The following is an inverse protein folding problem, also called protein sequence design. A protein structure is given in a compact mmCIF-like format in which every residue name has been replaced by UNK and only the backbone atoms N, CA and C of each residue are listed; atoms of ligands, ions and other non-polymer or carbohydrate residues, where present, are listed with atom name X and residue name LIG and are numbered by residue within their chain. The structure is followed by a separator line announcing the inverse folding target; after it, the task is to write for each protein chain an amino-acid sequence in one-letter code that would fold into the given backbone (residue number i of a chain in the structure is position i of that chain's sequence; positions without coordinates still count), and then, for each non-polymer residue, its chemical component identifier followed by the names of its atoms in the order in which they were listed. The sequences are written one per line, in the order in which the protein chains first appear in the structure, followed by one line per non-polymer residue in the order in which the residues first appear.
data_IF_163175544904
#
_entry.id   IF_163175544904
#
_cell.length_a   1.000
_cell.length_b   1.000
_cell.length_c   1.000
_cell.angle_alpha   90.00
_cell.angle_beta   90.00
_cell.angle_gamma   90.00
#
_symmetry.space_group_name_H-M   'P 1'
#
loop_
_entity.id
_entity.type
_entity.pdbx_description
1 polymer ?
#
# COMPACT_ATOMS: atom_id res chain seq x y z
N UNK A 1 3.22 22.14 4.74
CA UNK A 1 3.61 21.31 4.34
C UNK A 1 5.35 20.43 3.76
N UNK A 2 5.60 19.23 4.24
CA UNK A 2 6.70 19.30 4.03
C UNK A 2 6.86 18.63 2.32
N UNK A 3 8.01 19.15 1.93
CA UNK A 3 8.54 18.72 0.64
C UNK A 3 7.71 17.81 -0.19
N UNK A 4 6.79 17.34 -1.11
CA UNK A 4 6.64 16.55 -1.31
C UNK A 4 7.64 15.54 -2.52
N UNK A 5 8.29 16.33 -3.53
CA UNK A 5 9.47 15.53 -4.12
C UNK A 5 10.52 15.13 -3.60
N UNK A 6 10.83 15.67 -2.06
CA UNK A 6 11.56 14.64 -1.47
C UNK A 6 10.95 13.51 -0.52
N UNK A 7 9.95 13.93 -0.42
CA UNK A 7 8.75 12.64 0.25
C UNK A 7 8.89 11.53 -0.73
N UNK A 8 8.62 12.02 -2.21
CA UNK A 8 8.57 11.18 -3.43
C UNK A 8 9.84 10.22 -3.38
N UNK A 9 11.00 10.97 -3.27
CA UNK A 9 12.15 10.37 -3.61
C UNK A 9 12.20 9.51 -2.65
N UNK A 10 12.40 9.75 -1.46
CA UNK A 10 12.55 9.00 -0.25
C UNK A 10 11.79 7.44 -0.79
N UNK A 11 10.49 7.44 -1.12
CA UNK A 11 9.43 6.48 -1.00
C UNK A 11 10.13 5.70 -1.88
N UNK A 12 10.13 6.52 -3.31
CA UNK A 12 10.66 5.33 -4.32
C UNK A 12 11.89 4.86 -4.01
N UNK A 13 13.15 5.53 -3.04
CA UNK A 13 14.04 4.76 -3.00
C UNK A 13 13.96 3.41 -1.93
N UNK A 14 12.81 3.56 -1.20
CA UNK A 14 12.48 2.46 -0.33
C UNK A 14 11.43 1.54 -1.26
N UNK A 15 10.71 1.99 -1.99
CA UNK A 15 10.04 1.38 -3.20
C UNK A 15 11.01 0.11 -3.64
N UNK A 16 12.02 0.93 -4.22
CA UNK A 16 13.11 0.16 -5.15
C UNK A 16 13.74 -0.96 -4.37
N UNK A 17 14.02 -0.57 -3.16
CA UNK A 17 14.34 -1.54 -2.49
C UNK A 17 13.70 -2.79 -2.25
N UNK A 18 12.26 -2.56 -1.74
CA UNK A 18 11.27 -3.55 -1.54
C UNK A 18 11.25 -4.21 -2.78
N UNK A 19 10.90 -3.74 -4.07
CA UNK A 19 10.96 -4.84 -4.85
C UNK A 19 11.91 -5.81 -5.96
N UNK A 20 13.32 -5.63 -4.92
CA UNK A 20 14.04 -6.54 -5.58
C UNK A 20 14.43 -7.66 -4.03
N UNK A 21 13.56 -7.33 -2.86
CA UNK A 21 13.06 -7.82 -2.53
C UNK A 21 12.24 -9.29 -1.96
N UNK A 22 12.17 -10.12 -1.85
CA UNK A 22 11.12 -11.35 -2.33
C UNK A 22 10.19 -10.82 -0.10
N UNK A 23 9.04 -10.73 -0.41
CA UNK A 23 8.67 -10.52 0.44
C UNK A 23 7.07 -11.98 0.48
N UNK A 24 7.17 -12.53 1.73
CA UNK A 24 6.38 -13.69 2.31
C UNK A 24 5.00 -13.12 2.32
N UNK A 25 3.87 -13.69 2.72
CA UNK A 25 2.70 -13.34 3.29
C UNK A 25 2.05 -14.40 3.96
N UNK A 26 1.79 -14.55 4.89
CA UNK A 26 1.29 -15.69 5.54
C UNK A 26 -0.34 -16.00 4.79
N UNK A 27 -1.01 -14.68 4.75
CA UNK A 27 -1.88 -14.67 4.74
C UNK A 27 -2.62 -16.02 3.33
N UNK A 28 -1.41 -15.43 2.22
CA UNK A 28 -1.93 -16.23 0.87
C UNK A 28 -0.63 -17.58 0.81
N UNK A 29 0.20 -17.76 2.03
CA UNK A 29 1.53 -18.83 1.61
C UNK A 29 2.02 -18.53 0.60
N UNK A 30 2.55 -17.50 0.24
CA UNK A 30 2.88 -16.97 -0.93
C UNK A 30 3.60 -15.72 -1.15
N UNK A 31 4.71 -15.37 -1.88
CA UNK A 31 5.65 -14.40 -2.30
C UNK A 31 4.66 -13.15 -2.70
N UNK A 32 4.80 -12.09 -2.37
CA UNK A 32 3.90 -10.93 -2.69
C UNK A 32 5.20 -10.26 -3.69
N UNK A 33 4.64 -9.92 -5.12
CA UNK A 33 5.60 -9.18 -6.01
C UNK A 33 5.04 -7.78 -5.73
N UNK A 34 6.61 -6.89 -5.80
CA UNK A 34 6.15 -5.61 -5.63
C UNK A 34 6.78 -5.04 -7.09
N UNK A 35 5.66 -4.53 -8.19
CA UNK A 35 6.02 -4.11 -9.69
C UNK A 35 5.62 -2.22 -9.65
N UNK A 36 6.16 -1.95 -10.96
CA UNK A 36 5.91 -0.24 -11.07
C UNK A 36 5.00 -0.43 -11.32
N UNK A 37 4.03 -1.24 -12.01
CA UNK A 37 2.48 -0.66 -12.15
C UNK A 37 1.90 -0.47 -10.66
N UNK A 38 2.25 -1.31 -9.41
CA UNK A 38 1.83 -1.02 -8.09
C UNK A 38 2.09 0.93 -7.58
N UNK A 39 3.39 0.99 -8.45
CA UNK A 39 4.18 2.22 -7.74
C UNK A 39 3.53 3.48 -8.58
N UNK A 40 3.36 3.20 -9.64
CA UNK A 40 2.33 4.16 -10.97
C UNK A 40 0.66 4.11 -10.32
N UNK A 41 0.25 3.27 -9.69
CA UNK A 41 -1.09 3.45 -9.07
C UNK A 41 -0.89 4.03 -8.24
N UNK A 42 -0.22 4.19 -7.04
CA UNK A 42 0.19 4.70 -5.86
C UNK A 42 0.76 5.92 -5.72
N UNK A 43 1.08 6.44 -6.78
CA UNK A 43 2.09 7.70 -7.26
C UNK A 43 0.68 8.98 -7.81
N UNK A 44 -0.26 8.31 -8.73
CA UNK A 44 -1.04 8.60 -9.32
C UNK A 44 -0.53 8.81 -10.70
N UNK A 45 0.53 8.24 -11.01
CA UNK A 45 1.13 8.47 -12.90
C UNK A 45 0.24 7.27 -13.83
N UNK A 46 -0.88 6.66 -13.59
CA UNK A 46 -1.79 6.43 -14.40
C UNK A 46 -2.30 7.08 -14.62
N UNK A 47 -2.13 7.17 -16.08
CA UNK A 47 -2.91 8.58 -17.13
C UNK A 47 -4.05 8.24 -17.38
N UNK A 48 -5.14 7.36 -16.97
CA UNK A 48 -6.10 6.65 -17.26
C UNK A 48 -6.95 7.00 -15.96
N UNK A 49 -6.38 7.76 -15.05
CA UNK A 49 -7.30 8.02 -13.68
C UNK A 49 -6.52 9.61 -12.90
N UNK A 50 -7.59 10.65 -12.92
CA UNK A 50 -7.20 11.62 -11.98
C UNK A 50 -6.18 11.63 -11.30
N UNK A 51 -5.53 12.69 -11.19
CA UNK A 51 -4.19 13.12 -10.55
C UNK A 51 -4.18 13.12 -9.42
N UNK A 52 -3.74 12.76 -8.69
CA UNK A 52 -3.93 12.62 -6.78
C UNK A 52 -4.21 13.87 -6.19
N UNK A 53 -4.16 14.30 -5.40
CA UNK A 53 -4.36 15.51 -4.89
C UNK A 53 -2.63 15.44 -3.63
N UNK A 54 -1.98 16.12 -3.69
CA UNK A 54 -0.48 16.47 -3.04
C UNK A 54 -0.44 15.61 -1.24
N UNK A 55 -1.93 15.63 -0.85
CA UNK A 55 -1.79 15.13 0.29
C UNK A 55 -2.22 14.05 0.25
N UNK A 56 -3.14 13.31 -0.47
CA UNK A 56 -3.30 11.87 -0.85
C UNK A 56 -1.68 11.14 -0.87
N UNK A 57 -0.83 11.63 -2.09
CA UNK A 57 0.24 11.20 -1.94
C UNK A 57 1.08 11.23 -1.38
N UNK A 58 1.17 11.85 -0.37
CA UNK A 58 2.44 12.37 0.78
C UNK A 58 1.71 11.13 1.56
N UNK A 59 0.44 10.62 1.53
CA UNK A 59 0.21 9.90 3.25
C UNK A 59 0.00 8.54 2.63
N UNK A 60 -0.48 8.17 0.87
CA UNK A 60 0.40 6.81 0.61
C UNK A 60 2.00 6.38 0.58
N UNK A 61 2.70 7.67 0.34
CA UNK A 61 4.33 7.17 0.45
C UNK A 61 4.64 7.18 1.75
N UNK A 62 4.56 8.12 2.61
CA UNK A 62 4.59 7.49 4.15
C UNK A 62 3.96 6.11 4.74
N UNK A 63 2.89 5.65 4.34
CA UNK A 63 2.29 4.43 4.66
C UNK A 63 3.28 2.94 3.81
N UNK A 64 4.16 3.14 3.32
CA UNK A 64 5.06 2.24 2.46
C UNK A 64 5.81 1.17 2.86
N UNK A 65 6.54 1.61 4.29
CA UNK A 65 7.04 1.20 5.34
C UNK A 65 5.71 -0.33 6.09
N UNK A 66 4.80 0.87 6.74
CA UNK A 66 3.69 0.20 7.11
C UNK A 66 3.00 -1.17 6.04
N UNK A 67 2.96 -0.87 5.08
CA UNK A 67 2.34 -1.88 3.88
C UNK A 67 3.23 -3.01 3.79
N UNK A 68 4.61 -3.02 3.61
CA UNK A 68 5.19 -3.66 3.83
C UNK A 68 5.09 -4.56 5.22
N UNK A 69 5.24 -4.45 5.88
CA UNK A 69 4.87 -5.00 7.47
C UNK A 69 3.60 -5.94 7.75
N UNK A 70 2.61 -5.38 7.30
CA UNK A 70 0.85 -5.60 7.20
C UNK A 70 1.19 -6.74 6.15
N UNK A 71 2.14 -7.01 5.18
CA UNK A 71 2.16 -8.28 4.61
C UNK A 71 2.66 -8.87 4.80
N UNK A 72 4.01 -8.72 5.66
CA UNK A 72 4.84 -9.86 6.34
C UNK A 72 4.25 -10.89 7.71
N UNK A 73 3.33 -9.77 8.02
CA UNK A 73 2.25 -10.53 9.48
C UNK A 73 1.23 -11.07 9.34
N UNK A 74 0.24 -10.64 8.63
CA UNK A 74 -0.76 -10.43 8.47
C UNK A 74 -1.08 -12.25 7.68
N UNK A 75 -2.17 -12.78 8.76
CA UNK A 75 -2.14 -13.92 8.38
C UNK A 75 -3.72 -14.43 7.64
N UNK A 76 -4.38 -13.31 8.24
CA UNK A 76 -6.19 -12.98 7.66
C UNK A 76 -5.92 -12.02 6.27
N UNK A 77 -7.28 -12.73 5.30
CA UNK A 77 -7.59 -11.62 3.99
C UNK A 77 -9.08 -10.92 4.62
N UNK A 78 -8.64 -9.50 4.67
CA UNK A 78 -10.32 -9.18 5.29
C UNK A 78 -11.21 -8.51 4.42
N UNK A 79 -10.27 -8.86 2.81
CA UNK A 79 -11.66 -8.38 1.89
C UNK A 79 -11.31 -9.38 0.46
N UNK A 80 -12.04 -9.71 0.16
CA UNK A 80 -11.62 -10.41 -1.62
C UNK A 80 -12.88 -9.39 -2.22
N UNK A 81 -12.67 -8.54 -3.50
CA UNK A 81 -13.21 -8.54 -4.42
C UNK A 81 -13.17 -8.51 -5.67
N UNK A 82 -13.51 -9.11 -6.97
CA UNK A 82 -13.51 -9.40 -8.11
C UNK A 82 -14.52 -8.17 -9.07
N UNK A 83 -13.60 -7.71 -9.97
CA UNK A 83 -13.84 -6.75 -11.11
C UNK A 83 -13.41 -6.72 -12.55
N UNK A 84 -14.44 -7.61 -12.98
CA UNK A 84 -14.10 -7.78 -14.49
C UNK A 84 -13.22 -9.39 -14.29
N UNK A 85 -12.14 -9.81 -14.85
CA UNK A 85 -11.30 -10.50 -15.08
C UNK A 85 -10.05 -10.17 -13.60
N UNK A 86 -9.80 -9.21 -13.01
CA UNK A 86 -9.57 -9.06 -11.82
C UNK A 86 -9.37 -9.37 -10.29
N UNK A 87 -9.10 -9.83 -9.79
CA UNK A 87 -9.36 -9.60 -8.08
C UNK A 87 -8.38 -9.11 -7.14
N UNK A 88 -8.92 -8.44 -6.17
CA UNK A 88 -8.10 -7.76 -5.34
C UNK A 88 -8.42 -8.14 -4.02
N UNK A 89 -7.52 -7.84 -3.11
CA UNK A 89 -7.53 -8.70 -1.71
C UNK A 89 -7.14 -7.15 -1.14
N UNK A 90 -7.66 -7.23 0.07
CA UNK A 90 -7.58 -6.68 1.49
C UNK A 90 -6.76 -7.09 2.33
N UNK A 91 -5.36 -6.55 3.02
CA UNK A 91 -4.94 -6.50 3.99
C UNK A 91 -4.91 -5.59 5.15
N UNK A 92 -5.53 -5.92 6.50
CA UNK A 92 -5.73 -4.71 7.54
C UNK A 92 -5.30 -5.00 8.83
N UNK A 93 -4.62 -3.68 9.11
CA UNK A 93 -4.23 -3.51 10.44
C UNK A 93 -4.29 -2.15 10.90
N UNK A 94 -4.56 -2.18 12.73
CA UNK A 94 -4.59 -0.52 13.22
C UNK A 94 -3.06 -0.70 13.56
N UNK A 95 -2.41 0.58 12.96
CA UNK A 95 -1.32 1.10 13.33
C UNK A 95 -1.27 2.42 13.94
N UNK A 96 -0.29 2.66 14.97
CA UNK A 96 -0.16 4.17 15.71
C UNK A 96 0.68 4.80 14.69
N UNK A 97 0.09 5.85 13.88
CA UNK A 97 0.65 7.05 12.94
C UNK A 97 0.89 8.42 13.52
N UNK A 98 2.38 8.71 13.84
CA UNK A 98 2.60 10.01 14.06
C UNK A 98 2.54 11.41 12.98
N UNK A 99 1.51 12.20 12.61
CA UNK A 99 0.94 13.06 11.78
C UNK A 99 1.22 14.50 12.49
N UNK A 100 2.31 15.46 11.91
CA UNK A 100 2.31 17.00 12.84
C UNK A 100 2.53 16.62 14.59
N UNK A 101 3.62 15.51 14.52
CA UNK A 101 3.64 15.29 16.30
C UNK A 101 2.35 15.06 16.81
N UNK A 102 1.34 14.42 16.13
CA UNK A 102 0.39 13.80 17.00
C UNK A 102 -0.33 12.19 16.74
N UNK A 103 0.60 11.27 17.78
CA UNK A 103 0.07 10.02 17.42
C UNK A 103 -1.53 9.76 17.36
N UNK A 104 -2.12 9.06 16.14
CA UNK A 104 -3.43 8.65 15.77
C UNK A 104 -3.36 7.65 15.80
N UNK A 105 -4.24 6.27 15.78
CA UNK A 105 -4.58 5.10 15.36
C UNK A 105 -5.37 5.26 14.23
N UNK A 106 -4.69 4.57 13.21
CA UNK A 106 -4.77 4.49 11.38
C UNK A 106 -5.17 3.14 11.71
N UNK A 107 -6.32 2.47 10.81
CA UNK A 107 -6.11 1.59 10.07
C UNK A 107 -6.12 2.10 8.48
N UNK A 108 -5.31 0.97 8.40
CA UNK A 108 -3.89 0.97 7.40
C UNK A 108 -4.99 -0.43 6.28
N UNK A 109 -5.45 -0.07 4.76
CA UNK A 109 -5.71 -1.27 4.20
C UNK A 109 -4.63 -1.49 3.07
N UNK A 110 -4.02 -2.42 2.96
CA UNK A 110 -2.82 -2.68 1.64
C UNK A 110 -4.24 -3.16 0.78
N UNK A 111 -3.71 -2.89 -0.66
CA UNK A 111 -4.32 -3.24 -1.71
C UNK A 111 -3.55 -4.13 -2.73
N UNK A 112 -3.80 -5.80 -2.56
CA UNK A 112 -3.41 -6.36 -3.68
C UNK A 112 -4.14 -6.87 -4.47
N UNK A 113 -3.61 -7.39 -6.34
CA UNK A 113 -4.31 -7.60 -7.30
C UNK A 113 -3.81 -9.32 -7.28
N UNK A 114 -4.56 -9.76 -7.92
CA UNK A 114 -3.90 -11.24 -8.76
C UNK A 114 -3.67 -11.03 -10.27
N UNK A 115 -3.14 -10.99 -10.66
CA UNK A 115 -2.52 -11.14 -12.35
C UNK A 115 -2.79 -12.67 -12.43
N UNK A 116 -3.01 -13.02 -13.96
CA UNK A 116 -3.10 -14.21 -14.88
C UNK A 116 -2.72 -15.55 -14.40
N UNK A 117 -1.47 -15.25 -13.34
CA UNK A 117 -0.58 -16.21 -13.14
C UNK A 117 -0.96 -16.67 -11.77
N UNK A 118 -1.88 -16.23 -11.58
CA UNK A 118 -1.88 -16.45 -9.93
C UNK A 118 -1.34 -15.52 -8.92
N UNK A 119 -0.35 -14.77 -9.41
CA UNK A 119 0.74 -13.98 -8.49
C UNK A 119 0.32 -12.72 -7.60
N UNK A 120 0.23 -12.71 -6.53
CA UNK A 120 -0.27 -11.55 -5.76
C UNK A 120 1.13 -10.36 -6.09
N UNK A 121 0.44 -9.67 -6.61
CA UNK A 121 0.84 -7.79 -6.74
C UNK A 121 0.61 -7.01 -5.71
N UNK A 122 1.33 -6.44 -5.13
CA UNK A 122 1.27 -5.19 -4.23
C UNK A 122 0.63 -3.78 -5.28
N UNK A 123 -0.45 -3.57 -5.30
CA UNK A 123 -1.16 -2.60 -6.25
C UNK A 123 -1.41 -0.99 -5.20
N UNK A 124 -1.75 -1.05 -3.66
CA UNK A 124 -1.66 0.62 -3.37
C UNK A 124 -1.82 -0.30 -1.92
N UNK A 125 -1.52 1.42 -0.70
CA UNK A 125 -1.85 1.27 0.68
C UNK A 125 -3.07 2.82 0.76
N UNK A 126 -3.84 2.32 1.65
CA UNK A 126 -4.83 3.68 1.87
C UNK A 126 -4.99 3.41 3.61
N UNK A 127 -5.39 4.59 3.87
CA UNK A 127 -5.84 4.46 5.59
C UNK A 127 -6.80 5.28 5.62
N UNK A 128 -7.74 4.98 7.09
CA UNK A 128 -8.76 5.39 7.14
C UNK A 128 -8.59 6.05 8.92
N UNK A 129 -9.08 7.21 9.65
CA UNK A 129 -8.87 7.35 10.84
C UNK A 129 -9.96 6.78 11.35
N UNK A 130 -9.86 6.05 12.40
CA UNK A 130 -11.10 5.57 13.45
C UNK A 130 -11.70 6.84 14.11
N UNK A 131 -13.04 6.59 14.06
CA UNK A 131 -13.45 7.17 15.34
C UNK A 131 -13.55 7.07 16.46
N UNK A 132 -12.72 7.76 17.23
CA UNK A 132 -13.57 7.51 18.73
C UNK A 132 -15.00 7.67 19.16
N UNK A 133 -15.06 6.61 19.73
CA UNK A 133 -16.93 6.39 19.50
C UNK A 133 -17.12 7.28 21.09
#
# INVERSE_FOLDING_TARGET
MPNLRKVRQEAWEFYQKWRTEKTYSPAFKSSIRVSLRGWNHLSGSDKARKSRTCKDAYRRYKLLPHAKEIIKTSTTIQNITQKGTRKFYALEAVVEIAYNGKKENRKIRVILIEDKLGDKIFYSVMDRRLKEH
#
